data_IF_002809888125
#
_entry.id   IF_002809888125
#
_cell.length_a   1.000
_cell.length_b   1.000
_cell.length_c   1.000
_cell.angle_alpha   90.00
_cell.angle_beta   90.00
_cell.angle_gamma   90.00
#
_symmetry.space_group_name_H-M   'P 1'
#
loop_
_entity.id
_entity.type
_entity.pdbx_description
1 polymer ?
#
# COMPACT_ATOMS: atom_id res chain seq x y z
N UNK A 1 20.30 -25.95 1.52
CA UNK A 1 19.84 -26.01 0.42
C UNK A 1 20.39 -24.86 -0.43
N UNK A 2 20.70 -25.45 -1.34
CA UNK A 2 21.46 -24.17 -2.31
C UNK A 2 19.87 -23.11 -2.65
N UNK A 3 20.14 -22.19 -2.33
CA UNK A 3 19.29 -20.73 -3.03
C UNK A 3 19.43 -21.26 -4.53
N UNK A 4 18.51 -21.35 -5.32
CA UNK A 4 18.66 -21.60 -6.75
C UNK A 4 18.11 -20.13 -7.20
N UNK A 5 19.29 -19.37 -7.82
CA UNK A 5 18.99 -18.06 -8.00
C UNK A 5 17.80 -17.85 -8.93
N UNK A 6 17.02 -17.32 -8.28
CA UNK A 6 15.69 -16.86 -9.19
C UNK A 6 16.16 -15.58 -10.50
N UNK A 7 16.21 -16.01 -11.77
CA UNK A 7 16.90 -14.64 -12.16
C UNK A 7 15.65 -14.03 -12.12
N UNK A 8 16.51 -12.58 -12.18
CA UNK A 8 15.35 -11.31 -11.66
C UNK A 8 15.73 -10.69 -13.03
N UNK A 9 14.57 -10.57 -13.90
CA UNK A 9 14.16 -9.92 -14.49
C UNK A 9 13.87 -7.76 -14.80
N UNK A 10 14.84 -7.00 -15.20
CA UNK A 10 14.29 -6.04 -14.84
C UNK A 10 13.78 -5.17 -16.27
N UNK A 11 12.85 -4.65 -16.04
CA UNK A 11 12.02 -4.07 -17.22
C UNK A 11 11.65 -2.97 -17.23
N UNK A 12 12.14 -1.99 -18.58
CA UNK A 12 11.94 -0.20 -18.55
C UNK A 12 11.05 -0.09 -19.66
N UNK A 13 10.69 -1.37 -20.53
CA UNK A 13 9.82 -0.61 -21.66
C UNK A 13 8.34 -1.76 -21.69
N UNK A 14 7.78 -0.95 -22.79
CA UNK A 14 6.18 -1.13 -22.47
C UNK A 14 6.43 -2.63 -23.15
N UNK A 15 6.95 -3.02 -24.23
CA UNK A 15 7.10 -4.88 -24.74
C UNK A 15 7.69 -5.70 -23.77
N UNK A 16 8.41 -5.11 -22.96
CA UNK A 16 8.87 -6.18 -21.64
C UNK A 16 7.37 -6.63 -20.84
N UNK A 17 6.59 -4.86 -20.55
CA UNK A 17 6.23 -5.61 -18.88
C UNK A 17 4.48 -6.00 -19.79
N UNK A 18 4.43 -5.65 -21.23
CA UNK A 18 3.35 -6.65 -21.93
C UNK A 18 3.50 -8.21 -22.21
N UNK A 19 4.79 -8.51 -22.01
CA UNK A 19 5.29 -10.11 -21.82
C UNK A 19 5.37 -10.76 -20.56
N UNK A 20 6.13 -9.30 -19.55
CA UNK A 20 5.28 -9.80 -18.62
C UNK A 20 4.15 -10.71 -18.28
N UNK A 21 2.62 -9.22 -18.45
CA UNK A 21 1.77 -9.36 -18.60
C UNK A 21 1.41 -10.76 -18.99
N UNK A 22 1.31 -11.15 -20.16
CA UNK A 22 1.18 -12.47 -20.17
C UNK A 22 1.46 -13.72 -19.51
N UNK A 23 2.96 -13.35 -19.72
CA UNK A 23 3.51 -14.55 -18.77
C UNK A 23 2.69 -15.04 -17.22
N UNK A 24 2.08 -13.96 -16.67
CA UNK A 24 1.26 -13.74 -15.38
C UNK A 24 0.21 -14.18 -15.73
N UNK A 25 -0.43 -14.04 -17.33
CA UNK A 25 -1.82 -14.64 -17.29
C UNK A 25 -2.28 -16.03 -17.08
N UNK A 26 -0.99 -16.88 -17.21
CA UNK A 26 -1.34 -18.36 -16.91
C UNK A 26 -1.13 -18.47 -15.59
N UNK A 27 -1.04 -17.81 -14.46
CA UNK A 27 -0.36 -18.30 -13.10
C UNK A 27 -1.56 -18.26 -12.44
N UNK A 28 -1.80 -18.85 -11.16
CA UNK A 28 -3.05 -19.29 -10.27
C UNK A 28 -3.17 -17.95 -9.27
N UNK A 29 -1.59 -17.40 -9.03
CA UNK A 29 -0.94 -17.00 -8.03
C UNK A 29 0.20 -16.22 -8.23
N UNK A 30 -0.04 -15.22 -8.27
CA UNK A 30 1.79 -14.31 -7.96
C UNK A 30 1.98 -13.50 -6.64
N UNK A 31 3.06 -13.07 -6.30
CA UNK A 31 3.53 -12.12 -5.18
C UNK A 31 3.85 -10.68 -6.12
N UNK A 32 2.99 -9.60 -5.28
CA UNK A 32 3.81 -8.43 -5.48
C UNK A 32 4.29 -7.53 -4.61
N UNK A 33 4.96 -6.19 -4.62
CA UNK A 33 5.40 -5.08 -3.62
C UNK A 33 5.45 -4.12 -4.64
N UNK A 34 5.58 -2.56 -3.99
CA UNK A 34 6.00 -1.86 -4.73
C UNK A 34 6.75 -0.76 -3.98
N UNK A 35 7.74 -0.14 -4.82
CA UNK A 35 8.57 1.13 -3.97
C UNK A 35 8.00 2.08 -4.56
N UNK A 36 7.99 3.51 -3.62
CA UNK A 36 7.45 4.45 -3.75
C UNK A 36 7.61 5.56 -2.98
N UNK A 37 7.80 6.77 -3.50
CA UNK A 37 8.37 7.67 -2.72
C UNK A 37 6.81 9.02 -2.17
N UNK A 38 6.63 9.65 -1.01
CA UNK A 38 5.34 9.97 -0.67
C UNK A 38 5.83 11.24 0.23
N UNK A 39 7.11 11.92 0.38
CA UNK A 39 7.35 12.78 1.42
C UNK A 39 7.22 13.81 1.20
N UNK A 40 7.18 14.45 -0.64
CA UNK A 40 6.99 15.68 -0.97
C UNK A 40 5.62 15.87 -1.75
N UNK A 41 4.90 14.85 -1.84
CA UNK A 41 3.59 14.97 -2.56
C UNK A 41 2.19 14.19 -1.68
N UNK A 42 1.27 15.07 -2.21
CA UNK A 42 0.06 13.99 -1.65
C UNK A 42 -0.52 12.82 -2.01
N UNK A 43 0.39 12.55 -3.14
CA UNK A 43 -0.09 11.40 -3.87
C UNK A 43 1.68 10.29 -3.91
N UNK A 44 1.30 8.88 -3.41
CA UNK A 44 2.74 8.46 -3.69
C UNK A 44 3.06 8.05 -4.86
N UNK A 45 4.30 8.88 -5.29
CA UNK A 45 4.70 8.45 -6.79
C UNK A 45 5.34 6.82 -6.95
N UNK A 46 4.41 6.42 -7.69
CA UNK A 46 5.33 4.45 -7.52
C UNK A 46 6.78 5.22 -8.52
N UNK A 47 7.32 4.04 -8.00
CA UNK A 47 9.09 3.88 -8.23
C UNK A 47 9.63 2.70 -8.99
N UNK A 48 8.71 1.74 -8.58
CA UNK A 48 9.13 -0.17 -9.11
C UNK A 48 8.22 -0.69 -8.48
N UNK A 49 7.59 -1.61 -9.15
CA UNK A 49 6.37 -2.78 -9.18
C UNK A 49 7.51 -4.02 -9.35
N UNK A 50 7.13 -4.96 -7.82
CA UNK A 50 8.08 -6.01 -8.12
C UNK A 50 7.38 -7.17 -8.25
N UNK A 51 7.17 -8.43 -9.36
CA UNK A 51 6.14 -9.34 -9.62
C UNK A 51 7.46 -10.91 -9.38
N UNK A 52 6.22 -11.65 -8.75
CA UNK A 52 7.15 -13.31 -8.61
C UNK A 52 5.88 -13.70 -8.60
N UNK A 53 6.25 -15.06 -9.85
CA UNK A 53 4.88 -16.06 -10.37
C UNK A 53 6.01 -17.05 -10.49
N UNK A 54 5.19 -18.94 -10.12
CA UNK A 54 6.58 -19.76 -10.97
C UNK A 54 7.62 -19.51 -10.04
N UNK A 55 8.71 -19.38 -11.26
CA UNK A 55 10.29 -19.58 -10.91
C UNK A 55 10.80 -17.97 -11.55
N UNK A 56 10.03 -17.23 -11.67
CA UNK A 56 10.25 -16.01 -12.32
C UNK A 56 10.42 -14.96 -11.42
N UNK A 57 11.14 -13.84 -11.98
CA UNK A 57 10.87 -12.85 -11.00
C UNK A 57 11.26 -11.27 -11.48
N UNK A 58 10.10 -10.73 -11.67
CA UNK A 58 10.53 -9.25 -12.38
C UNK A 58 10.85 -8.11 -11.57
N UNK A 59 11.00 -6.95 -11.79
CA UNK A 59 11.50 -5.53 -11.77
C UNK A 59 10.75 -4.65 -12.50
N UNK A 60 9.57 -4.28 -12.22
CA UNK A 60 9.12 -2.97 -13.34
C UNK A 60 9.59 -1.59 -12.94
N UNK A 61 10.50 -0.95 -13.98
CA UNK A 61 10.73 0.63 -13.66
C UNK A 61 9.35 1.06 -14.35
N UNK A 62 8.46 1.77 -13.52
CA UNK A 62 7.35 1.75 -14.58
C UNK A 62 7.07 3.52 -15.01
N UNK A 63 8.09 4.41 -14.55
CA UNK A 63 8.47 5.59 -14.96
C UNK A 63 7.93 6.20 -16.21
N UNK A 64 8.38 5.34 -17.12
CA UNK A 64 8.13 5.64 -18.72
C UNK A 64 7.02 4.65 -19.50
N UNK A 65 5.94 3.74 -18.63
CA UNK A 65 5.19 2.80 -18.53
C UNK A 65 3.88 3.15 -18.53
N UNK A 66 2.77 2.76 -19.90
CA UNK A 66 1.38 2.21 -19.36
C UNK A 66 1.05 1.37 -18.48
N UNK A 67 1.02 1.61 -17.40
CA UNK A 67 0.71 0.50 -16.57
C UNK A 67 -0.90 0.35 -16.70
N UNK A 68 -1.88 0.41 -17.29
CA UNK A 68 -3.12 -0.29 -17.44
C UNK A 68 -2.98 -1.04 -17.94
N UNK A 69 -2.33 -1.86 -18.93
CA UNK A 69 -2.16 -3.58 -18.99
C UNK A 69 -2.11 -4.44 -18.56
N UNK A 70 -1.63 -4.00 -16.60
CA UNK A 70 -1.32 -4.72 -15.67
C UNK A 70 -3.13 -5.30 -14.54
N UNK A 71 -3.80 -4.43 -15.62
CA UNK A 71 -5.88 -4.43 -14.90
C UNK A 71 -6.00 -5.60 -15.75
N UNK A 72 -4.94 -6.40 -17.22
CA UNK A 72 -5.35 -7.75 -17.25
C UNK A 72 -5.24 -8.93 -16.07
N UNK A 73 -4.26 -8.51 -15.61
CA UNK A 73 -3.92 -9.80 -14.51
C UNK A 73 -4.77 -9.07 -13.23
N UNK A 74 -5.46 -8.27 -12.83
CA UNK A 74 -5.79 -7.76 -11.85
C UNK A 74 -7.26 -7.74 -11.96
N UNK A 75 -7.80 -8.34 -13.10
CA UNK A 75 -9.18 -8.35 -13.43
C UNK A 75 -9.18 -9.96 -13.61
N UNK A 76 -8.28 -10.72 -13.51
CA UNK A 76 -8.07 -12.13 -13.73
C UNK A 76 -8.73 -12.77 -12.28
N UNK A 77 -8.83 -14.10 -12.14
CA UNK A 77 -9.25 -15.33 -11.29
C UNK A 77 -7.53 -15.50 -10.14
N UNK A 78 -6.66 -14.93 -11.00
CA UNK A 78 -5.31 -15.25 -9.52
C UNK A 78 -5.15 -14.50 -8.57
N UNK A 79 -4.17 -14.91 -7.34
CA UNK A 79 -4.58 -14.53 -6.29
C UNK A 79 -3.16 -13.73 -5.75
N UNK A 80 -3.15 -12.42 -5.96
CA UNK A 80 -2.20 -11.57 -5.79
C UNK A 80 -1.74 -11.82 -3.86
N UNK A 81 -0.42 -11.74 -4.07
CA UNK A 81 -0.29 -12.11 -2.28
C UNK A 81 0.33 -10.79 -2.03
N UNK A 82 0.42 -10.14 -1.01
CA UNK A 82 1.47 -9.22 -0.57
C UNK A 82 1.67 -9.51 0.82
N UNK A 83 2.30 -8.59 1.54
CA UNK A 83 2.73 -8.39 2.63
C UNK A 83 2.52 -6.85 3.00
N UNK A 84 1.75 -6.75 3.92
CA UNK A 84 1.06 -5.38 4.66
C UNK A 84 0.70 -4.34 3.20
N UNK A 85 0.21 -5.17 2.02
CA UNK A 85 -0.43 -4.19 0.89
C UNK A 85 -1.15 -3.32 0.98
N UNK A 86 -1.71 -2.56 1.71
CA UNK A 86 -2.18 -1.59 2.03
C UNK A 86 -2.08 -0.11 1.25
N UNK A 87 -0.74 0.17 1.27
CA UNK A 87 -0.23 1.46 0.37
C UNK A 87 0.04 0.83 -1.39
N UNK A 88 0.61 -0.47 -0.77
CA UNK A 88 0.15 -1.18 -2.26
C UNK A 88 -0.65 -0.68 -3.55
N UNK A 89 -2.07 -1.42 -2.92
CA UNK A 89 -3.26 -1.22 -3.49
C UNK A 89 -3.68 0.15 -3.73
N UNK A 90 -3.44 1.31 -2.78
CA UNK A 90 -3.82 2.38 -2.93
C UNK A 90 -2.81 3.12 -4.55
N UNK A 91 -1.88 2.72 -4.46
CA UNK A 91 -0.84 3.40 -5.80
C UNK A 91 -1.13 2.69 -6.95
N UNK A 92 -1.01 1.43 -6.89
CA UNK A 92 -1.64 0.20 -7.75
C UNK A 92 -2.64 0.94 -8.90
N UNK A 93 -4.04 1.09 -7.79
CA UNK A 93 -5.15 1.35 -8.35
C UNK A 93 -5.46 3.05 -9.16
N UNK A 94 -3.95 3.75 -8.74
CA UNK A 94 -4.01 4.81 -9.46
C UNK A 94 -3.06 4.85 -10.32
N UNK A 95 -1.81 3.94 -10.74
CA UNK A 95 -1.72 4.23 -11.49
C UNK A 95 -1.72 2.73 -12.69
N UNK A 96 -2.66 2.20 -11.99
CA UNK A 96 -3.11 1.14 -13.75
C UNK A 96 -4.61 0.89 -13.50
N UNK A 97 -5.35 1.95 -12.93
CA UNK A 97 -6.99 2.04 -12.90
C UNK A 97 -7.36 0.89 -12.11
N UNK A 98 -7.05 -0.36 -11.53
CA UNK A 98 -7.45 -1.41 -10.91
C UNK A 98 -6.34 -2.02 -10.17
N UNK A 99 -7.25 -2.48 -9.26
CA UNK A 99 -6.45 -3.42 -7.96
C UNK A 99 -7.21 -5.42 -8.83
N UNK A 100 -6.10 -6.06 -8.05
CA UNK A 100 -6.67 -7.43 -8.15
C UNK A 100 -7.85 -8.21 -7.73
N UNK A 101 -8.43 -8.76 -8.37
CA UNK A 101 -9.72 -8.88 -7.56
C UNK A 101 -9.62 -9.87 -6.21
N UNK A 102 -8.45 -10.99 -6.15
CA UNK A 102 -8.38 -11.97 -5.08
C UNK A 102 -6.91 -11.62 -4.75
N UNK A 103 -7.07 -11.42 -3.14
CA UNK A 103 -5.56 -10.96 -2.62
C UNK A 103 -5.45 -12.26 -1.64
N UNK A 104 -4.31 -12.39 -1.32
CA UNK A 104 -3.84 -13.04 0.25
C UNK A 104 -2.95 -12.26 0.58
N UNK A 105 -2.75 -11.13 1.98
CA UNK A 105 -1.67 -10.73 2.69
C UNK A 105 -1.44 -11.28 4.21
N UNK A 106 -0.09 -11.59 3.72
CA UNK A 106 0.95 -12.10 4.58
C UNK A 106 0.88 -11.78 6.22
N UNK A 107 0.09 -10.56 6.31
CA UNK A 107 0.44 -9.75 7.92
C UNK A 107 -0.80 -10.15 8.15
N UNK A 108 -1.81 -9.89 7.38
CA UNK A 108 -3.47 -10.48 7.76
C UNK A 108 -3.50 -11.78 7.99
N UNK A 109 -2.99 -12.93 7.01
CA UNK A 109 -2.86 -14.13 7.62
C UNK A 109 -2.16 -14.44 8.46
N UNK A 110 -1.09 -13.63 8.88
CA UNK A 110 -0.04 -14.21 10.40
C UNK A 110 -1.12 -13.92 11.24
N UNK A 111 -1.90 -12.46 11.36
CA UNK A 111 -2.62 -11.87 12.37
C UNK A 111 -3.14 -13.48 13.24
N UNK A 112 -4.28 -13.83 12.07
CA UNK A 112 -4.86 -15.18 12.46
C UNK A 112 -4.70 -16.45 12.92
N UNK A 113 -3.10 -16.29 12.78
CA UNK A 113 -2.11 -17.09 13.31
C UNK A 113 -1.52 -16.93 14.82
N UNK A 114 -2.05 -15.74 15.83
CA UNK A 114 -1.74 -15.09 16.75
C UNK A 114 -0.15 -13.94 16.46
N UNK A 115 0.49 -13.77 15.52
CA UNK A 115 1.45 -13.16 15.07
C UNK A 115 0.93 -11.92 15.69
N UNK A 116 1.41 -10.63 16.13
CA UNK A 116 1.08 -9.56 16.08
C UNK A 116 1.54 -8.49 15.12
N UNK A 117 0.99 -8.51 14.20
CA UNK A 117 1.72 -7.57 12.93
C UNK A 117 3.23 -7.39 12.50
N UNK A 118 3.09 -8.68 12.04
CA UNK A 118 4.61 -9.69 12.08
C UNK A 118 5.11 -8.49 10.83
N UNK A 119 6.51 -8.60 10.40
CA UNK A 119 7.64 -7.59 9.79
C UNK A 119 7.42 -8.95 8.79
N UNK A 120 7.79 -8.83 7.27
CA UNK A 120 8.14 -9.41 6.38
C UNK A 120 9.36 -10.22 7.18
N UNK A 121 10.59 -9.72 7.33
CA UNK A 121 11.69 -10.71 7.82
C UNK A 121 11.10 -11.53 8.97
N UNK A 122 11.02 -10.97 9.74
CA UNK A 122 10.05 -12.01 10.64
C UNK A 122 9.14 -13.45 10.70
N UNK A 123 8.75 -13.23 9.82
CA UNK A 123 7.73 -14.05 8.66
C UNK A 123 9.17 -14.98 8.05
N UNK A 124 9.80 -14.60 7.19
CA UNK A 124 10.80 -15.16 6.91
C UNK A 124 11.56 -16.22 7.90
N UNK A 125 11.91 -15.56 9.39
CA UNK A 125 13.03 -16.52 10.43
C UNK A 125 12.00 -17.42 10.87
N UNK A 126 10.63 -16.93 10.84
CA UNK A 126 10.04 -17.92 11.97
C UNK A 126 9.53 -19.00 11.28
N UNK A 127 9.20 -18.51 10.18
CA UNK A 127 8.09 -20.03 9.17
C UNK A 127 8.98 -20.29 8.22
N UNK A 128 9.70 -19.27 7.67
CA UNK A 128 10.74 -20.19 6.57
C UNK A 128 12.12 -20.57 7.58
N UNK A 129 12.88 -20.13 8.23
CA UNK A 129 14.02 -20.25 8.79
C UNK A 129 14.77 -19.51 7.95
N UNK A 130 14.39 -18.45 7.64
CA UNK A 130 15.29 -17.73 6.72
C UNK A 130 16.01 -16.12 7.01
N UNK A 131 17.30 -16.05 6.90
CA UNK A 131 17.63 -14.57 7.68
C UNK A 131 18.09 -14.24 6.47
N UNK A 132 17.35 -12.86 6.11
CA UNK A 132 17.37 -11.91 4.88
C UNK A 132 18.31 -10.77 5.27
N UNK A 133 19.22 -10.54 4.71
CA UNK A 133 20.13 -9.02 5.22
C UNK A 133 19.06 -8.08 4.70
N UNK A 134 19.23 -7.18 5.90
CA UNK A 134 18.57 -5.90 5.83
C UNK A 134 19.39 -4.91 5.06
N UNK A 135 18.79 -4.87 3.76
CA UNK A 135 18.81 -3.68 2.93
C UNK A 135 18.33 -2.12 3.42
N UNK A 136 18.97 -1.24 2.17
CA UNK A 136 18.76 -0.07 1.96
C UNK A 136 17.27 0.14 2.01
N UNK A 137 16.01 0.65 3.19
CA UNK A 137 15.14 1.24 3.25
C UNK A 137 14.76 2.65 2.99
N UNK A 138 15.99 3.37 3.53
CA UNK A 138 15.86 4.72 3.18
C UNK A 138 16.69 5.25 2.47
N UNK A 139 16.03 5.03 0.55
CA UNK A 139 16.86 5.36 -0.41
C UNK A 139 16.12 6.27 -1.14
N UNK A 140 16.24 6.81 -2.18
CA UNK A 140 15.48 7.68 -3.32
C UNK A 140 15.43 6.21 -4.37
N UNK A 141 14.06 5.84 -4.48
CA UNK A 141 13.60 5.29 -5.60
C UNK A 141 13.06 6.06 -6.50
N UNK A 142 13.56 7.17 -6.77
CA UNK A 142 13.41 7.83 -7.75
C UNK A 142 14.53 8.21 -8.73
N UNK A 143 15.39 8.12 -8.02
CA UNK A 143 17.01 8.00 -8.68
C UNK A 143 17.39 7.14 -9.92
N UNK A 144 17.53 7.61 -10.93
CA UNK A 144 18.04 6.46 -12.09
C UNK A 144 19.46 6.88 -12.62
N UNK A 145 20.70 6.04 -12.83
CA UNK A 145 19.86 4.67 -12.48
C UNK A 145 20.02 3.79 -11.60
N UNK A 146 19.00 2.59 -10.69
CA UNK A 146 19.28 2.27 -9.78
C UNK A 146 20.53 1.53 -9.62
N UNK A 147 20.79 1.82 -8.06
CA UNK A 147 21.94 0.62 -7.66
C UNK A 147 21.36 -0.86 -8.06
N UNK A 148 22.71 -1.49 -8.21
CA UNK A 148 22.52 -3.12 -7.71
C UNK A 148 21.64 -3.78 -6.29
N UNK A 149 22.24 -3.12 -5.35
CA UNK A 149 21.35 -2.96 -3.70
C UNK A 149 20.53 -2.80 -3.93
N UNK A 150 19.88 -1.83 -4.87
CA UNK A 150 18.24 -1.58 -4.30
C UNK A 150 17.69 -2.66 -5.37
N UNK A 151 17.85 -2.84 -6.58
CA UNK A 151 17.50 -4.35 -6.87
C UNK A 151 17.62 -5.14 -6.01
N UNK A 152 18.93 -6.09 -5.38
CA UNK A 152 18.25 -7.36 -5.04
C UNK A 152 17.33 -6.63 -3.32
N UNK A 153 17.47 -5.73 -2.97
CA UNK A 153 16.25 -5.11 -2.12
C UNK A 153 15.39 -5.54 -2.31
N UNK A 154 14.63 -4.77 -3.15
CA UNK A 154 13.39 -5.05 -4.05
C UNK A 154 12.86 -6.09 -4.62
N UNK A 155 13.96 -7.01 -5.21
CA UNK A 155 13.66 -8.65 -5.62
C UNK A 155 13.21 -9.28 -4.22
N UNK A 156 13.91 -9.05 -2.87
CA UNK A 156 13.87 -9.55 -1.74
C UNK A 156 12.79 -9.57 -0.98
N UNK A 157 11.66 -8.53 -1.47
CA UNK A 157 10.49 -8.18 -1.09
C UNK A 157 9.57 -8.87 -1.66
N UNK A 158 9.44 -9.88 -2.38
CA UNK A 158 8.67 -10.46 -3.15
C UNK A 158 9.22 -12.10 -3.47
N UNK A 159 10.30 -12.70 -3.36
CA UNK A 159 11.24 -13.78 -3.66
C UNK A 159 10.69 -14.52 -2.79
N UNK A 160 10.22 -14.84 -1.11
CA UNK A 160 9.51 -15.88 -0.40
C UNK A 160 7.91 -15.58 -0.27
N UNK A 161 7.43 -14.58 -0.97
CA UNK A 161 6.37 -14.41 -1.00
C UNK A 161 5.12 -15.67 -0.79
N UNK A 162 5.72 -16.36 -2.14
CA UNK A 162 4.66 -17.40 -2.66
C UNK A 162 4.60 -18.48 -1.01
N UNK A 163 6.09 -18.82 -0.79
CA UNK A 163 6.35 -19.87 0.12
C UNK A 163 5.74 -19.72 1.08
N UNK A 164 5.70 -18.43 1.89
CA UNK A 164 4.93 -17.85 2.80
C UNK A 164 2.93 -18.02 3.07
N UNK A 165 2.88 -17.94 1.85
CA UNK A 165 1.67 -18.12 1.31
C UNK A 165 1.79 -19.30 1.18
N UNK A 166 2.00 -20.28 1.09
CA UNK A 166 1.82 -21.64 1.39
C UNK A 166 1.42 -22.31 2.68
N UNK A 167 3.50 -21.94 3.79
CA UNK A 167 3.09 -22.58 4.89
C UNK A 167 1.85 -21.41 5.73
N UNK A 168 1.87 -20.37 5.91
CA UNK A 168 0.22 -19.86 6.07
C UNK A 168 -1.22 -20.11 5.66
N UNK A 169 -1.30 -20.24 4.46
CA UNK A 169 -2.23 -21.33 4.07
C UNK A 169 -2.76 -22.70 5.01
N UNK A 170 -1.45 -23.79 4.50
CA UNK A 170 -1.66 -24.84 5.26
C UNK A 170 -2.15 -24.67 7.65
N UNK A 171 -1.17 -23.78 7.73
CA UNK A 171 -1.25 -23.39 9.25
C UNK A 171 -3.05 -23.45 9.06
N UNK A 172 -3.08 -22.26 8.58
CA UNK A 172 -4.70 -21.42 8.53
C UNK A 172 -5.66 -22.75 8.26
N UNK A 173 -5.54 -23.85 7.69
CA UNK A 173 -6.72 -24.61 7.50
C UNK A 173 -6.07 -25.73 8.46
N UNK A 174 -4.93 -25.92 9.17
CA UNK A 174 -5.23 -26.47 10.01
C UNK A 174 -5.88 -26.14 11.44
N UNK A 175 -5.53 -25.41 12.06
CA UNK A 175 -6.37 -24.11 12.62
C UNK A 175 -7.83 -23.98 12.65
N UNK A 176 -8.20 -24.44 11.33
CA UNK A 176 -9.93 -24.12 10.91
C UNK A 176 -10.42 -22.27 11.02
N UNK A 177 -9.21 -21.85 10.73
CA UNK A 177 -9.18 -20.32 10.52
C UNK A 177 -8.98 -19.56 9.48
N UNK A 178 -8.97 -20.56 7.97
CA UNK A 178 -8.45 -19.86 6.58
C UNK A 178 -10.09 -19.14 6.35
N UNK A 179 -11.06 -19.86 6.14
CA UNK A 179 -12.70 -18.73 6.16
C UNK A 179 -12.05 -17.58 6.53
N UNK A 180 -12.16 -17.23 7.95
CA UNK A 180 -11.90 -16.05 8.42
C UNK A 180 -10.50 -15.20 8.28
N UNK A 181 -9.57 -15.69 7.49
CA UNK A 181 -8.87 -14.73 7.14
C UNK A 181 -8.77 -14.45 5.68
N UNK A 182 -9.58 -15.16 4.66
CA UNK A 182 -10.32 -15.22 3.25
C UNK A 182 -11.06 -14.09 3.85
N UNK A 183 -12.24 -14.04 4.54
CA UNK A 183 -13.09 -12.84 4.53
C UNK A 183 -12.30 -11.57 4.82
N UNK A 184 -11.70 -11.56 6.01
CA UNK A 184 -10.67 -10.42 6.72
C UNK A 184 -9.91 -9.58 5.49
N UNK A 185 -9.72 -10.48 4.26
CA UNK A 185 -9.02 -10.45 2.55
C UNK A 185 -9.91 -9.23 2.04
N UNK A 186 -10.93 -9.95 2.00
CA UNK A 186 -12.00 -9.42 0.99
C UNK A 186 -12.60 -7.59 1.74
N UNK A 187 -12.99 -7.73 3.07
CA UNK A 187 -13.24 -6.77 3.84
C UNK A 187 -11.58 -5.80 3.68
N UNK A 188 -10.66 -6.02 3.77
CA UNK A 188 -9.48 -5.07 3.66
C UNK A 188 -9.42 -4.75 1.82
N UNK A 189 -9.71 -5.52 0.81
CA UNK A 189 -9.78 -5.24 -0.56
C UNK A 189 -10.93 -4.01 -0.20
N UNK A 190 -11.89 -4.81 -0.26
CA UNK A 190 -13.25 -3.47 -0.33
C UNK A 190 -13.18 -2.12 0.47
N UNK A 191 -12.30 -2.05 1.51
CA UNK A 191 -12.10 -0.99 2.06
C UNK A 191 -11.16 0.03 1.45
N UNK A 192 -9.75 -0.67 0.58
CA UNK A 192 -8.83 0.10 -0.04
C UNK A 192 -9.65 0.60 -1.35
N UNK A 193 -10.47 0.04 -1.86
CA UNK A 193 -11.20 0.12 -3.50
C UNK A 193 -11.65 1.84 -3.26
N UNK A 194 -12.52 1.97 -1.74
CA UNK A 194 -13.10 3.06 -1.87
C UNK A 194 -11.65 4.29 -1.60
N UNK A 195 -12.04 5.02 -2.23
CA UNK A 195 -11.40 6.72 -2.10
C UNK A 195 -11.54 6.90 -0.70
N UNK A 196 -11.20 7.88 -0.14
CA UNK A 196 -11.45 8.60 0.90
C UNK A 196 -11.89 9.73 0.39
N UNK A 197 -13.70 9.97 0.64
CA UNK A 197 -13.93 11.32 0.55
C UNK A 197 -13.58 12.31 1.52
N UNK A 198 -13.16 12.88 0.62
CA UNK A 198 -12.74 14.66 1.35
C UNK A 198 -13.39 15.15 2.67
N UNK A 199 -15.05 15.16 2.39
CA UNK A 199 -15.77 15.17 3.65
C UNK A 199 -15.46 14.27 5.21
N UNK A 200 -14.71 13.02 5.08
CA UNK A 200 -14.33 12.11 5.93
C UNK A 200 -13.14 12.05 6.23
N UNK A 201 -12.17 13.50 5.79
CA UNK A 201 -11.06 13.85 6.40
C UNK A 201 -10.85 13.97 7.87
N UNK A 202 -11.90 14.83 8.59
CA UNK A 202 -11.77 15.21 9.82
C UNK A 202 -12.00 13.98 10.62
N UNK A 203 -11.91 12.52 10.10
CA UNK A 203 -12.20 11.42 11.38
C UNK A 203 -10.89 10.94 11.58
N UNK A 204 -9.52 11.33 10.69
CA UNK A 204 -8.32 10.94 10.91
C UNK A 204 -7.07 12.16 11.66
N UNK A 205 -8.13 12.86 11.96
CA UNK A 205 -7.83 14.37 13.04
C UNK A 205 -8.29 13.57 14.52
N UNK A 206 -6.90 12.99 14.79
CA UNK A 206 -7.52 12.66 16.59
C UNK A 206 -8.29 13.77 17.33
N UNK A 207 -7.58 15.05 17.38
CA UNK A 207 -8.24 15.91 18.33
C UNK A 207 -9.48 16.66 18.01
N UNK A 208 -9.87 15.87 17.07
CA UNK A 208 -11.20 16.92 16.45
C UNK A 208 -12.13 15.79 17.03
N UNK A 209 -12.24 14.68 17.34
CA UNK A 209 -13.38 13.89 18.03
C UNK A 209 -13.45 14.30 19.87
N UNK A 210 -12.78 15.12 19.83
CA UNK A 210 -12.95 15.87 21.08
C UNK A 210 -13.95 16.86 21.18
N UNK A 211 -14.19 17.63 19.96
CA UNK A 211 -14.71 18.62 19.88
C UNK A 211 -15.95 18.73 19.67
N UNK A 212 -16.71 19.87 20.54
CA UNK A 212 -18.47 20.09 20.11
C UNK A 212 -18.83 19.69 18.64
N UNK A 213 -20.39 19.59 18.79
CA UNK A 213 -20.80 19.27 17.49
C UNK A 213 -20.54 20.49 16.57
N UNK A 214 -20.47 22.02 17.20
CA UNK A 214 -20.56 23.09 16.43
C UNK A 214 -18.88 23.20 15.80
N UNK A 215 -18.23 22.99 16.77
CA UNK A 215 -16.38 23.09 16.39
C UNK A 215 -16.28 22.01 15.66
N UNK A 216 -16.72 20.68 15.60
CA UNK A 216 -17.05 19.52 14.82
C UNK A 216 -17.31 19.77 13.31
N UNK A 217 -18.54 20.95 13.45
CA UNK A 217 -18.83 21.01 11.81
C UNK A 217 -18.11 21.96 11.16
N UNK A 218 -17.58 23.28 11.83
CA UNK A 218 -16.28 23.64 11.35
C UNK A 218 -15.24 22.81 11.05
N UNK A 219 -14.98 21.88 11.75
CA UNK A 219 -13.47 21.25 11.42
C UNK A 219 -13.75 20.22 10.72
N UNK A 220 -14.87 19.56 9.85
CA UNK A 220 -15.25 18.89 8.77
C UNK A 220 -15.16 20.23 7.56
N UNK A 221 -15.61 20.99 7.64
CA UNK A 221 -15.42 21.87 6.00
C UNK A 221 -14.37 22.11 6.05
N UNK A 222 -13.39 22.90 7.35
CA UNK A 222 -11.66 23.17 7.13
C UNK A 222 -11.27 21.71 6.98
N UNK A 223 -11.42 20.82 7.14
CA UNK A 223 -10.87 19.69 6.60
C UNK A 223 -10.70 18.77 5.41
N UNK A 224 -12.06 18.96 4.86
CA UNK A 224 -12.48 18.64 3.81
C UNK A 224 -11.44 19.44 2.80
N UNK A 225 -11.87 21.34 2.70
CA UNK A 225 -10.96 22.43 2.23
C UNK A 225 -9.88 21.61 2.24
N UNK A 226 -8.65 21.51 3.67
CA UNK A 226 -7.74 21.04 3.33
C UNK A 226 -7.36 19.84 2.34
N UNK A 227 -8.16 19.07 2.74
CA UNK A 227 -7.59 17.81 1.53
C UNK A 227 -7.93 18.29 -0.12
N UNK A 228 -8.80 18.58 -0.23
CA UNK A 228 -8.99 19.01 -1.67
C UNK A 228 -7.63 19.75 -1.58
N UNK A 229 -7.63 20.49 -1.57
CA UNK A 229 -6.32 21.66 -2.05
C UNK A 229 -4.76 21.26 -1.99
N UNK A 230 -4.43 20.29 -1.20
CA UNK A 230 -3.44 19.08 -0.66
C UNK A 230 -3.42 18.15 -2.13
N UNK A 231 -4.77 18.14 -2.84
CA UNK A 231 -4.72 17.17 -3.85
C UNK A 231 -4.78 18.05 -4.98
N UNK A 232 -5.47 19.05 -4.85
CA UNK A 232 -5.05 19.55 -6.51
C UNK A 232 -3.51 20.55 -6.48
N UNK A 233 -2.88 20.76 -5.44
CA UNK A 233 -1.66 20.78 -5.23
C UNK A 233 -0.75 20.16 -5.65
N UNK A 234 -1.06 18.33 -5.77
CA UNK A 234 0.13 17.57 -5.21
C UNK A 234 1.18 17.66 -4.11
N UNK A 235 0.41 18.45 -2.86
CA UNK A 235 1.71 18.78 -1.61
C UNK A 235 1.10 18.18 -0.63
N UNK A 236 2.48 17.25 0.63
CA UNK A 236 1.41 16.95 1.67
C UNK A 236 0.44 17.86 2.61
N UNK A 237 -0.82 17.37 2.97
CA UNK A 237 -1.85 18.38 3.93
C UNK A 237 -1.26 18.98 4.62
N UNK A 238 -0.34 18.53 5.42
CA UNK A 238 0.26 19.31 6.46
C UNK A 238 1.35 20.32 5.77
N UNK A 239 1.48 20.71 4.53
CA UNK A 239 2.15 21.95 4.06
C UNK A 239 1.05 23.19 4.03
N UNK A 240 -0.14 22.29 3.56
CA UNK A 240 -1.76 23.29 3.95
C UNK A 240 -1.97 23.56 5.35
N UNK A 241 -2.09 22.68 6.54
CA UNK A 241 -2.63 23.18 7.21
C UNK A 241 -2.18 21.97 8.47
N UNK A 242 -1.41 22.33 9.34
CA UNK A 242 -1.51 20.79 10.24
C UNK A 242 -2.60 20.47 11.32
N UNK A 243 -2.81 19.29 12.08
CA UNK A 243 -3.81 19.04 12.37
C UNK A 243 -3.89 20.17 13.20
N UNK A 244 -2.75 20.11 14.51
CA UNK A 244 -2.69 20.92 15.22
C UNK A 244 -3.05 22.55 14.88
N UNK A 245 -2.58 23.24 13.58
CA UNK A 245 -3.22 24.12 13.58
C UNK A 245 -5.07 24.71 12.81
N UNK A 246 -5.69 23.47 12.33
CA UNK A 246 -6.70 23.09 12.38
C UNK A 246 -7.56 23.09 13.49
N UNK A 247 -7.06 22.60 14.70
CA UNK A 247 -7.94 22.07 15.37
C UNK A 247 -7.98 23.57 16.67
N UNK A 248 -6.47 24.30 16.65
CA UNK A 248 -6.66 25.59 17.33
C UNK A 248 -7.29 26.28 16.69
N UNK A 249 -7.67 26.81 15.35
CA UNK A 249 -8.13 27.80 14.82
C UNK A 249 -9.98 27.50 14.90
N UNK A 250 -10.25 26.56 14.69
CA UNK A 250 -11.71 25.67 14.99
C UNK A 250 -11.94 26.04 16.97
N UNK A 251 -11.31 25.87 17.41
CA UNK A 251 -10.91 25.95 19.05
C UNK A 251 -11.47 27.67 19.07
N UNK A 252 -10.61 28.53 18.63
CA UNK A 252 -10.47 29.91 18.61
C UNK A 252 -11.79 30.30 18.11
N UNK A 253 -12.28 30.21 17.17
CA UNK A 253 -14.09 30.58 16.47
C UNK A 253 -14.92 30.14 17.29
N UNK A 254 -14.47 29.92 18.50
CA UNK A 254 -15.76 29.77 19.30
C UNK A 254 -15.71 30.76 20.67
N UNK A 255 -14.59 31.81 21.00
CA UNK A 255 -14.08 32.42 21.88
C UNK A 255 -14.42 33.86 21.07
N UNK A 256 -14.58 34.45 19.95
CA UNK A 256 -14.82 35.47 19.77
C UNK A 256 -15.75 35.63 18.62
N UNK A 257 -17.30 35.45 18.79
CA UNK A 257 -18.21 36.63 18.56
C UNK A 257 -18.15 37.87 19.82
N UNK A 258 -17.65 38.95 19.34
CA UNK A 258 -18.43 40.30 20.26
C UNK A 258 -19.89 40.06 20.13
N UNK A 259 -20.73 39.63 21.27
CA UNK A 259 -21.71 40.34 20.98
C UNK A 259 -21.96 41.92 20.99
N UNK A 260 -22.27 42.44 20.03
CA UNK A 260 -22.24 43.97 19.92
C UNK A 260 -23.83 43.61 20.51
N UNK A 261 -23.94 44.14 21.54
CA UNK A 261 -24.99 44.66 22.18
C UNK A 261 -25.09 45.75 22.56
N UNK A 262 -25.11 46.40 21.22
CA UNK A 262 -25.62 48.12 21.25
C UNK A 262 -27.13 48.66 22.28
N UNK A 263 -26.65 49.24 23.14
CA UNK A 263 -28.07 49.77 23.72
C UNK A 263 -28.51 50.97 23.10
#
# INVERSE_FOLDING_TARGET
MDSELIDTEVVDDQAGLISIVEGLSNSDIYAIDTEFHREKTYFAKLALIQLRWSDRLAIIDPLNLDLSVLSKIFHSNSVAVFHAGSQDLEILHRAAGAVPRSIFDTQIAAGFLGMRTPSLSSLHENLLGLKLTKGDRLTDWLQRPLKESQLQYAASDVRYLLELHQVLTERLIKLKRYEWAEAEFVTFLEKRQKLIDPKDAWQRIKEAKHLNKQARGVAQALAEWRELAAQKNDIPIRYIMSDLALVGTVSYTHLTLPTNREV
#
